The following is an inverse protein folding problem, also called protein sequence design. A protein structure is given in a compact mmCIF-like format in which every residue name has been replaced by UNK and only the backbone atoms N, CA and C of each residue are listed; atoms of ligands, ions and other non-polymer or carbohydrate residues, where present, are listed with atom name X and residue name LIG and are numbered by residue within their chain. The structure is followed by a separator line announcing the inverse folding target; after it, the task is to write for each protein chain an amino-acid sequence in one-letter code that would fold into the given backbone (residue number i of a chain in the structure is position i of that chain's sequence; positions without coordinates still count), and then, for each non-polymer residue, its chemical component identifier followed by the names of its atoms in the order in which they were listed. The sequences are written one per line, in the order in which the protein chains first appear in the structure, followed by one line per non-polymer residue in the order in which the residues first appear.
data_IF_367567488636
#
_entry.id   IF_367567488636
#
_cell.length_a   1.000
_cell.length_b   1.000
_cell.length_c   1.000
_cell.angle_alpha   90.00
_cell.angle_beta   90.00
_cell.angle_gamma   90.00
#
_symmetry.space_group_name_H-M   'P 1'
#
loop_
_entity.id
_entity.type
_entity.pdbx_description
1 polymer ?
#
# COMPACT_ATOMS: atom_id res chain seq x y z
N UNK A 1 -7.10 29.33 6.99
CA UNK A 1 -7.05 29.29 5.59
C UNK A 1 -5.92 30.00 4.99
N UNK A 2 -4.93 29.50 4.18
CA UNK A 2 -4.58 30.28 3.75
C UNK A 2 -4.89 31.08 2.22
N UNK A 3 -5.05 32.06 1.75
CA UNK A 3 -5.23 33.09 0.80
C UNK A 3 -5.41 32.12 -0.58
N UNK A 4 -5.74 31.57 -1.83
CA UNK A 4 -5.53 31.66 -2.69
C UNK A 4 -5.23 32.12 -3.83
N UNK A 5 -4.04 32.84 -3.56
CA UNK A 5 -3.21 33.92 -4.68
C UNK A 5 -2.18 33.36 -5.17
N UNK A 6 -1.66 33.89 -6.26
CA UNK A 6 -0.56 33.58 -7.15
C UNK A 6 0.50 33.59 -6.45
N UNK A 7 1.00 34.37 -5.78
CA UNK A 7 1.85 34.83 -4.23
C UNK A 7 2.10 33.02 -4.13
N UNK A 8 1.09 32.51 -3.24
CA UNK A 8 1.39 31.13 -3.02
C UNK A 8 0.92 30.07 -4.05
N UNK A 9 1.35 29.98 -5.31
CA UNK A 9 1.28 28.79 -6.76
C UNK A 9 2.45 28.59 -6.99
N UNK A 10 2.40 26.83 -7.25
CA UNK A 10 3.43 26.38 -7.35
C UNK A 10 3.48 26.68 -8.81
N UNK A 11 2.98 26.69 -9.75
CA UNK A 11 2.54 27.36 -11.03
C UNK A 11 3.78 29.14 -11.38
N UNK A 12 3.68 29.88 -10.03
CA UNK A 12 3.94 31.16 -10.37
C UNK A 12 5.23 31.47 -9.47
N UNK A 13 6.85 31.19 -10.42
CA UNK A 13 7.73 32.08 -9.95
C UNK A 13 8.32 33.77 -9.74
N UNK A 14 9.40 33.69 -9.15
CA UNK A 14 10.03 35.18 -9.01
C UNK A 14 10.32 35.39 -10.25
N UNK A 15 10.69 36.46 -10.85
CA UNK A 15 12.20 36.76 -11.46
C UNK A 15 12.52 38.34 -11.71
N UNK A 16 13.63 38.38 -11.71
CA UNK A 16 14.31 40.06 -11.68
C UNK A 16 13.24 40.71 -12.45
N UNK A 17 12.69 41.94 -12.76
CA UNK A 17 12.62 42.91 -13.61
C UNK A 17 13.51 44.50 -13.35
N UNK A 18 14.30 44.95 -14.37
CA UNK A 18 15.01 45.95 -14.30
C UNK A 18 14.40 46.85 -12.73
N UNK A 19 13.66 47.11 -11.81
CA UNK A 19 13.88 47.99 -10.73
C UNK A 19 12.17 46.64 -9.82
N UNK A 20 12.21 45.42 -9.84
CA UNK A 20 11.31 45.22 -9.07
C UNK A 20 11.63 43.77 -8.98
N UNK A 21 10.80 42.87 -8.34
CA UNK A 21 10.67 41.26 -8.28
C UNK A 21 9.37 41.02 -9.05
N UNK A 22 9.21 40.61 -10.25
CA UNK A 22 7.81 40.07 -10.88
C UNK A 22 7.28 38.54 -10.30
N UNK A 23 6.11 38.82 -10.46
CA UNK A 23 5.73 37.18 -10.30
C UNK A 23 5.12 36.62 -11.29
N UNK A 24 5.87 35.29 -12.34
CA UNK A 24 5.35 34.76 -13.67
C UNK A 24 4.63 33.50 -13.74
N UNK A 25 3.14 33.37 -13.73
CA UNK A 25 2.70 32.31 -14.14
C UNK A 25 2.47 31.10 -15.26
N UNK A 26 3.24 29.73 -15.51
CA UNK A 26 3.09 29.38 -16.87
C UNK A 26 1.82 28.13 -17.09
N UNK A 27 0.77 28.89 -16.08
CA UNK A 27 -0.36 28.14 -16.53
C UNK A 27 -1.45 28.45 -16.15
N UNK A 28 -1.68 29.96 -16.13
CA UNK A 28 -2.88 31.04 -16.61
C UNK A 28 -4.14 30.90 -18.03
N UNK A 29 -4.72 30.43 -17.44
CA UNK A 29 -6.35 29.68 -17.31
C UNK A 29 -6.91 30.83 -18.75
N UNK A 30 -6.96 30.79 -19.92
CA UNK A 30 -7.30 31.40 -21.23
C UNK A 30 -6.65 32.33 -22.33
N UNK A 31 -5.41 31.57 -22.00
CA UNK A 31 -4.19 32.71 -22.60
C UNK A 31 -3.63 31.69 -23.67
N UNK A 32 -2.73 32.18 -24.98
CA UNK A 32 -2.60 31.07 -25.95
C UNK A 32 -0.99 30.76 -25.51
N UNK A 33 -0.50 31.86 -24.79
CA UNK A 33 1.33 32.06 -24.65
C UNK A 33 1.65 31.41 -23.12
N UNK A 34 2.76 30.79 -23.01
CA UNK A 34 2.91 30.30 -21.94
C UNK A 34 3.60 30.56 -20.43
N UNK A 35 3.39 31.70 -20.75
CA UNK A 35 4.19 32.83 -19.44
C UNK A 35 3.42 33.98 -18.68
N UNK A 36 2.97 34.43 -18.29
CA UNK A 36 2.13 35.93 -18.00
C UNK A 36 2.60 36.42 -16.19
N UNK A 37 2.59 37.52 -16.29
CA UNK A 37 2.89 38.39 -14.84
C UNK A 37 1.65 38.57 -14.16
N UNK A 38 1.91 38.24 -13.30
CA UNK A 38 0.54 38.08 -12.22
C UNK A 38 0.95 39.01 -10.81
N UNK A 39 -0.22 39.43 -10.22
CA UNK A 39 0.04 39.92 -8.96
C UNK A 39 -0.14 39.20 -7.71
N UNK A 40 1.00 39.73 -6.49
CA UNK A 40 0.95 38.66 -5.89
C UNK A 40 -0.45 38.38 -4.88
N UNK A 41 -1.61 39.25 -4.72
CA UNK A 41 -2.73 38.83 -4.17
C UNK A 41 -3.55 38.80 -5.10
N UNK A 42 -3.27 38.27 -6.77
CA UNK A 42 -4.25 38.03 -7.18
C UNK A 42 -4.62 36.67 -6.86
N UNK A 43 -6.16 36.53 -6.73
CA UNK A 43 -6.76 35.45 -6.61
C UNK A 43 -7.05 34.47 -8.02
N UNK A 44 -6.46 33.32 -8.19
CA UNK A 44 -6.41 32.54 -9.25
C UNK A 44 -7.49 31.63 -9.37
N UNK A 45 -8.38 31.30 -10.18
CA UNK A 45 -9.20 30.52 -10.35
C UNK A 45 -8.20 28.69 -10.98
N UNK A 46 -7.23 28.95 -10.86
CA UNK A 46 -6.70 27.65 -11.66
C UNK A 46 -5.54 27.57 -10.52
N UNK A 47 -5.80 28.11 -9.63
CA UNK A 47 -5.04 27.87 -8.25
C UNK A 47 -4.02 26.90 -7.73
N UNK A 48 -3.06 26.66 -8.25
CA UNK A 48 -2.20 25.19 -7.42
C UNK A 48 -1.28 25.50 -6.47
N UNK A 49 -1.73 25.72 -5.33
CA UNK A 49 -0.37 25.74 -4.08
C UNK A 49 -0.36 24.46 -3.34
N UNK A 50 0.42 23.88 -3.05
CA UNK A 50 1.00 23.16 -2.08
C UNK A 50 0.13 22.70 -1.37
N UNK A 51 -1.10 22.07 -1.41
CA UNK A 51 -2.11 21.72 -0.21
C UNK A 51 -1.20 20.97 0.92
N UNK A 52 -1.34 21.70 1.96
CA UNK A 52 -0.38 21.81 3.36
C UNK A 52 -1.28 20.36 3.57
N UNK A 53 -0.75 18.97 3.21
CA UNK A 53 -1.52 17.74 3.69
C UNK A 53 -1.99 17.86 4.83
N UNK A 54 -3.45 17.39 5.73
CA UNK A 54 -3.45 17.48 7.02
C UNK A 54 -2.52 16.19 7.01
N UNK A 55 -2.01 16.16 7.95
CA UNK A 55 -1.16 15.02 8.86
C UNK A 55 -2.05 14.08 8.93
N UNK A 56 -2.22 12.88 8.67
CA UNK A 56 -3.03 11.82 9.33
C UNK A 56 -2.71 11.99 11.26
N UNK A 57 -4.04 11.04 11.23
CA UNK A 57 -3.86 11.27 12.92
C UNK A 57 -2.64 11.00 12.89
N UNK A 58 -1.81 10.68 14.78
CA UNK A 58 -0.79 10.54 15.26
C UNK A 58 -1.17 9.36 16.21
N UNK A 59 -0.71 8.14 16.32
CA UNK A 59 -1.18 6.94 16.89
C UNK A 59 0.06 6.78 18.52
N UNK A 60 -0.21 6.52 19.66
CA UNK A 60 0.87 6.60 20.63
C UNK A 60 1.92 5.58 20.73
N UNK A 61 1.74 4.53 19.74
CA UNK A 61 2.66 4.09 19.28
C UNK A 61 3.84 4.38 18.37
N UNK A 62 4.09 5.81 17.70
CA UNK A 62 4.94 6.32 16.53
C UNK A 62 4.69 5.88 15.26
N UNK A 63 3.47 5.36 14.80
CA UNK A 63 2.68 5.31 14.04
C UNK A 63 2.40 6.74 13.28
N UNK A 64 2.58 6.97 12.19
CA UNK A 64 1.84 7.81 10.82
C UNK A 64 1.08 7.73 9.66
N UNK A 65 0.13 8.89 9.82
CA UNK A 65 -0.86 8.31 8.51
C UNK A 65 -0.20 9.18 7.78
N UNK A 66 -0.51 8.83 6.58
CA UNK A 66 -0.09 9.36 5.09
C UNK A 66 -1.55 9.42 4.04
N UNK A 67 -2.30 10.46 3.70
CA UNK A 67 -3.41 10.55 3.31
C UNK A 67 -3.35 10.14 2.27
N UNK A 68 -4.48 8.91 1.30
CA UNK A 68 -4.31 8.55 -0.03
C UNK A 68 -5.18 9.38 -0.99
N UNK A 69 -5.90 8.77 -2.30
CA UNK A 69 -6.96 9.35 -2.91
C UNK A 69 -8.06 8.38 -2.50
N UNK A 70 -9.37 9.02 -2.22
CA UNK A 70 -10.76 8.10 -1.87
C UNK A 70 -10.91 7.66 -0.06
N UNK A 71 -10.28 8.81 0.43
CA UNK A 71 -10.35 8.58 1.61
C UNK A 71 -9.67 7.64 2.80
N UNK A 72 -8.57 6.93 2.16
CA UNK A 72 -8.11 6.21 2.91
C UNK A 72 -6.92 6.58 2.91
N UNK A 73 -6.14 6.11 4.51
CA UNK A 73 -4.96 6.45 5.12
C UNK A 73 -3.69 5.55 4.70
N UNK A 74 -2.30 5.72 4.19
CA UNK A 74 -1.36 4.05 5.07
C UNK A 74 -1.22 4.20 6.01
N UNK A 75 -0.29 3.99 6.61
CA UNK A 75 0.05 3.73 7.80
C UNK A 75 1.68 3.22 7.86
N UNK A 76 2.37 4.55 8.27
CA UNK A 76 3.88 3.97 8.53
C UNK A 76 4.75 4.57 9.52
N UNK A 77 5.76 4.24 9.72
CA UNK A 77 6.61 4.36 11.07
C UNK A 77 7.29 6.27 10.93
N UNK A 78 7.19 6.50 11.94
CA UNK A 78 7.25 8.17 12.21
C UNK A 78 8.71 8.70 11.35
N UNK A 79 9.64 7.19 11.32
CA UNK A 79 11.05 7.85 10.46
C UNK A 79 10.87 8.33 9.11
N UNK A 80 9.57 7.58 8.28
CA UNK A 80 10.08 7.15 6.98
C UNK A 80 8.57 8.62 6.76
N UNK A 81 7.92 9.40 7.74
CA UNK A 81 6.44 10.07 7.42
C UNK A 81 7.21 11.47 6.65
N UNK A 82 8.17 11.92 6.98
CA UNK A 82 8.42 13.53 6.46
C UNK A 82 8.97 13.62 4.88
N UNK A 83 9.46 11.95 4.46
CA UNK A 83 10.08 11.84 3.30
C UNK A 83 8.88 11.69 2.41
N UNK A 84 8.03 10.86 2.92
CA UNK A 84 6.86 10.14 2.16
C UNK A 84 5.68 10.82 1.94
N UNK A 85 5.40 12.18 3.07
CA UNK A 85 4.14 12.70 2.51
C UNK A 85 4.32 14.03 1.83
N UNK A 86 5.90 14.33 1.31
CA UNK A 86 5.59 14.87 0.41
C UNK A 86 5.31 14.64 -1.19
N UNK A 87 4.89 13.50 -1.00
CA UNK A 87 4.64 12.78 -3.00
C UNK A 87 3.05 12.54 -2.47
N UNK A 88 2.46 12.50 -3.88
CA UNK A 88 1.06 12.28 -4.01
C UNK A 88 0.91 10.72 -4.37
N UNK A 89 0.25 10.05 -2.96
CA UNK A 89 -0.10 8.63 -3.20
C UNK A 89 -1.58 8.81 -3.53
N UNK A 90 -2.09 7.40 -3.65
CA UNK A 90 -2.92 6.79 -4.25
C UNK A 90 -3.34 5.27 -3.93
N UNK A 91 -4.73 5.18 -3.50
CA UNK A 91 -5.00 3.49 -3.57
C UNK A 91 -5.15 2.76 -4.75
N UNK A 92 -3.62 1.79 -4.93
CA UNK A 92 -4.25 0.99 -6.26
C UNK A 92 -4.82 -0.26 -5.38
N UNK A 93 -6.06 -0.57 -6.02
CA UNK A 93 -6.66 -1.66 -5.80
C UNK A 93 -6.13 -3.01 -6.60
N UNK A 94 -5.98 -3.82 -5.92
CA UNK A 94 -6.08 -5.23 -6.03
C UNK A 94 -7.43 -5.84 -5.82
N UNK A 95 -7.18 -7.56 -6.60
CA UNK A 95 -8.63 -8.13 -6.62
C UNK A 95 -9.40 -8.46 -5.06
N UNK A 96 -8.24 -8.23 -3.69
CA UNK A 96 -8.71 -8.59 -2.73
C UNK A 96 -8.11 -7.29 -1.37
N UNK A 97 -7.17 -6.48 -1.99
CA UNK A 97 -6.18 -5.63 -0.89
C UNK A 97 -6.10 -4.21 -2.02
N UNK A 98 -5.49 -2.87 -0.84
CA UNK A 98 -5.05 -1.71 -1.32
C UNK A 98 -3.48 -1.52 -1.36
N UNK A 99 -3.03 -1.47 -2.10
CA UNK A 99 -1.43 -0.50 -2.14
C UNK A 99 -1.58 0.44 -1.95
N UNK A 100 -0.58 1.45 -1.44
CA UNK A 100 -0.24 2.91 -1.87
C UNK A 100 0.56 2.51 -2.36
N UNK A 101 0.38 3.59 -3.69
CA UNK A 101 1.05 3.97 -5.06
C UNK A 101 1.37 4.90 -5.53
N UNK A 102 2.30 5.28 -6.33
CA UNK A 102 2.40 6.94 -6.68
C UNK A 102 3.20 6.99 -8.26
N UNK A 103 2.95 7.87 -9.05
CA UNK A 103 3.79 7.70 -10.26
C UNK A 103 4.80 8.18 -10.34
N UNK A 104 5.70 7.59 -10.67
CA UNK A 104 7.51 7.78 -10.87
C UNK A 104 7.82 7.77 -12.49
N UNK A 105 7.94 8.91 -12.97
CA UNK A 105 8.21 9.08 -14.50
C UNK A 105 6.64 8.25 -15.42
N UNK A 106 7.56 6.97 -16.47
CA UNK A 106 6.18 6.85 -17.17
C UNK A 106 5.98 5.52 -16.25
N UNK A 107 6.32 5.17 -14.91
CA UNK A 107 6.04 3.70 -14.15
C UNK A 107 5.12 4.19 -12.87
N UNK A 108 4.68 3.54 -11.89
CA UNK A 108 4.22 3.83 -10.77
C UNK A 108 4.98 2.54 -9.80
N UNK A 109 5.55 3.50 -8.74
CA UNK A 109 5.98 2.78 -7.46
C UNK A 109 5.03 2.84 -6.64
N UNK A 110 5.05 1.87 -5.84
CA UNK A 110 4.51 1.38 -4.41
C UNK A 110 5.51 1.98 -3.12
N UNK A 111 4.93 2.30 -2.01
CA UNK A 111 4.99 2.62 -0.98
C UNK A 111 5.81 1.46 -0.32
N UNK A 112 5.40 0.54 -0.11
CA UNK A 112 6.52 -0.34 0.83
C UNK A 112 7.72 -0.88 0.37
N UNK A 113 8.10 -0.47 -1.56
CA UNK A 113 9.37 -0.68 -1.90
C UNK A 113 9.79 0.35 -1.96
N UNK A 114 9.21 1.23 -1.70
CA UNK A 114 10.07 3.16 -1.07
C UNK A 114 10.42 2.86 0.12
N UNK A 115 10.14 2.39 1.45
CA UNK A 115 10.77 2.07 2.21
C UNK A 115 11.75 0.64 2.77
N UNK A 116 10.89 -0.26 1.73
CA UNK A 116 12.07 -1.52 1.85
C UNK A 116 13.51 -1.30 0.79
N UNK A 117 13.77 -0.03 0.06
CA UNK A 117 14.48 0.07 -0.79
C UNK A 117 14.56 -1.76 -1.43
N UNK A 118 14.07 -2.29 -1.99
CA UNK A 118 13.62 -3.83 -2.25
C UNK A 118 14.22 -4.05 -4.09
N UNK A 119 15.60 -4.62 -3.78
CA UNK A 119 16.15 -4.81 -5.13
C UNK A 119 15.59 -5.79 -6.01
N UNK A 120 16.28 -5.70 -7.13
CA UNK A 120 15.51 -5.97 -8.33
C UNK A 120 15.09 -7.03 -8.53
N UNK A 121 13.80 -7.98 -8.67
CA UNK A 121 13.94 -9.42 -8.32
C UNK A 121 13.50 -9.66 -7.42
N UNK A 122 13.53 -8.76 -5.94
CA UNK A 122 12.45 -9.48 -5.24
C UNK A 122 11.27 -8.75 -4.79
N UNK A 123 10.12 -9.09 -3.91
CA UNK A 123 8.97 -8.95 -3.23
C UNK A 123 9.27 -8.29 -2.51
N UNK A 124 8.27 -7.25 -1.45
CA UNK A 124 7.58 -6.97 -0.06
C UNK A 124 6.95 -7.51 -0.32
N UNK A 125 6.75 -8.64 1.15
CA UNK A 125 5.85 -8.86 1.36
C UNK A 125 5.20 -7.94 2.60
N UNK A 126 3.45 -7.51 2.93
CA UNK A 126 2.95 -7.51 4.18
C UNK A 126 2.98 -8.66 4.99
N UNK A 127 3.80 -8.48 6.52
CA UNK A 127 3.00 -9.67 7.45
C UNK A 127 1.96 -9.81 7.57
N UNK A 128 0.95 -8.86 7.96
CA UNK A 128 -0.78 -8.82 8.58
C UNK A 128 -1.19 -8.53 6.90
N UNK A 129 -0.95 -9.12 5.99
CA UNK A 129 -1.41 -9.06 4.72
C UNK A 129 -2.39 -7.61 4.06
N UNK A 130 -2.41 -6.97 4.83
CA UNK A 130 -2.67 -5.40 4.69
C UNK A 130 -1.51 -4.82 4.07
N UNK A 131 -2.31 -4.39 2.59
CA UNK A 131 -1.09 -3.24 1.66
C UNK A 131 -0.89 -1.60 1.41
N UNK A 132 -1.89 -1.34 3.00
CA UNK A 132 -2.09 0.10 3.67
C UNK A 132 -1.19 -0.02 5.07
N UNK A 133 -1.00 -1.05 5.43
CA UNK A 133 0.07 -0.71 6.87
C UNK A 133 1.48 -0.96 5.92
N UNK A 134 2.00 0.10 6.08
CA UNK A 134 3.67 0.07 5.37
C UNK A 134 4.28 0.40 6.85
N UNK A 135 4.73 0.13 7.64
CA UNK A 135 5.31 -0.22 8.64
C UNK A 135 6.54 -0.98 8.64
N UNK A 136 7.53 -0.87 8.88
CA UNK A 136 8.82 -1.92 8.58
C UNK A 136 8.88 -2.85 9.46
N UNK A 137 8.34 -3.17 10.29
CA UNK A 137 7.61 -4.37 11.71
C UNK A 137 6.99 -5.05 10.68
N UNK A 138 6.14 -4.54 10.11
CA UNK A 138 4.90 -5.31 8.81
C UNK A 138 5.20 -5.78 7.11
N UNK A 139 6.62 -5.00 7.30
CA UNK A 139 7.01 -5.50 5.68
C UNK A 139 8.52 -6.39 5.99
N UNK A 140 8.53 -7.36 5.03
CA UNK A 140 9.67 -8.10 4.95
C UNK A 140 10.19 -8.22 3.38
N UNK A 141 11.23 -8.42 3.15
CA UNK A 141 11.76 -9.02 1.46
C UNK A 141 11.46 -10.32 1.47
N UNK A 142 11.01 -10.64 0.07
CA UNK A 142 11.01 -11.90 -0.01
C UNK A 142 10.85 -12.17 -1.56
N UNK A 143 10.87 -13.88 -2.20
CA UNK A 143 10.48 -14.46 -3.27
C UNK A 143 8.97 -14.11 -4.00
N UNK A 144 8.89 -14.54 -5.21
CA UNK A 144 7.39 -14.86 -5.30
C UNK A 144 6.92 -15.57 -4.45
N UNK A 145 7.47 -16.77 -4.37
CA UNK A 145 7.30 -17.92 -4.04
C UNK A 145 6.68 -18.10 -2.46
N UNK A 146 7.40 -17.43 -1.94
CA UNK A 146 7.20 -17.25 -0.43
C UNK A 146 6.15 -16.00 0.28
N UNK A 147 6.22 -15.17 -1.04
CA UNK A 147 5.01 -14.04 -1.17
C UNK A 147 3.24 -14.80 -1.08
N UNK A 148 3.78 -15.80 -1.90
CA UNK A 148 2.42 -16.95 -2.13
C UNK A 148 2.13 -17.73 -0.92
N UNK A 149 3.18 -18.42 -0.32
CA UNK A 149 2.85 -19.12 1.01
C UNK A 149 1.96 -17.83 1.91
N UNK A 150 2.24 -16.30 1.74
CA UNK A 150 1.56 -15.94 3.07
C UNK A 150 -0.10 -15.12 2.65
N UNK A 151 -0.45 -15.79 1.09
CA UNK A 151 -1.82 -15.39 0.19
C UNK A 151 -2.88 -15.82 1.40
N UNK A 152 -3.67 -15.06 1.43
CA UNK A 152 -4.99 -15.09 1.96
C UNK A 152 -6.20 -16.37 1.45
N UNK A 153 -6.95 -17.43 2.07
CA UNK A 153 -8.37 -18.46 1.68
C UNK A 153 -8.63 -17.58 0.39
N UNK A 154 -8.77 -18.43 -0.30
CA UNK A 154 -9.86 -17.92 -1.71
C UNK A 154 -10.97 -17.90 -1.14
N UNK A 155 -12.16 -17.27 -1.60
CA UNK A 155 -13.26 -16.50 -0.96
C UNK A 155 -14.48 -17.44 -1.89
N UNK A 156 -15.57 -17.59 -1.71
CA UNK A 156 -16.81 -18.54 -2.77
C UNK A 156 -16.34 -19.97 -2.73
N UNK A 157 -15.67 -20.44 -1.81
CA UNK A 157 -15.01 -21.96 -2.13
C UNK A 157 -15.70 -22.76 -0.98
N UNK A 158 -15.79 -24.21 -0.49
CA UNK A 158 -16.38 -25.01 0.19
C UNK A 158 -15.87 -24.66 1.55
N UNK A 159 -14.50 -23.96 1.82
CA UNK A 159 -13.96 -23.73 3.16
C UNK A 159 -13.76 -22.31 3.39
N UNK A 160 -13.98 -21.68 4.64
CA UNK A 160 -13.49 -20.39 4.68
C UNK A 160 -11.92 -20.51 5.33
N UNK A 161 -11.07 -21.63 4.98
CA UNK A 161 -9.67 -21.95 5.81
C UNK A 161 -8.67 -22.02 4.58
N UNK A 162 -7.52 -21.30 4.70
CA UNK A 162 -6.68 -21.78 3.55
C UNK A 162 -6.31 -23.47 3.64
N UNK A 163 -6.16 -23.73 2.21
CA UNK A 163 -5.47 -25.65 2.40
C UNK A 163 -7.08 -26.60 2.65
N UNK A 164 -8.28 -26.24 3.21
CA UNK A 164 -8.91 -26.86 3.23
C UNK A 164 -10.32 -26.95 2.41
N UNK A 165 -10.85 -28.66 1.67
CA UNK A 165 -11.86 -28.22 0.84
C UNK A 165 -12.99 -29.42 1.27
N UNK A 166 -13.86 -28.78 0.91
CA UNK A 166 -15.21 -30.53 1.03
C UNK A 166 -15.05 -31.25 0.22
N UNK A 167 -15.06 -32.86 0.33
CA UNK A 167 -14.37 -34.11 -0.58
C UNK A 167 -16.12 -34.37 -0.55
N UNK A 168 -16.75 -34.04 -1.47
CA UNK A 168 -18.26 -34.72 -1.56
C UNK A 168 -17.96 -36.45 -1.52
N UNK A 169 -17.57 -37.11 -2.30
CA UNK A 169 -18.23 -38.17 -2.36
C UNK A 169 -17.57 -39.40 -0.44
N UNK A 170 -16.07 -38.72 -0.14
CA UNK A 170 -15.88 -39.11 1.16
C UNK A 170 -17.14 -38.44 2.55
N UNK A 171 -17.48 -37.17 2.08
CA UNK A 171 -18.30 -36.68 2.98
C UNK A 171 -17.44 -36.37 4.22
N UNK A 172 -16.36 -35.80 3.81
CA UNK A 172 -14.92 -35.71 4.70
C UNK A 172 -14.53 -33.89 4.73
N UNK A 173 -13.42 -33.58 5.13
CA UNK A 173 -12.80 -32.48 4.98
C UNK A 173 -11.38 -32.52 4.53
N UNK A 174 -11.12 -32.17 3.24
CA UNK A 174 -9.48 -33.11 2.37
C UNK A 174 -8.77 -31.60 2.92
N UNK A 175 -7.12 -31.70 3.00
CA UNK A 175 -6.37 -30.51 3.87
C UNK A 175 -5.33 -31.17 2.99
N UNK A 176 -4.60 -29.85 1.97
CA UNK A 176 -3.79 -30.31 1.35
C UNK A 176 -3.18 -29.17 1.37
N UNK A 177 -1.94 -29.36 1.19
CA UNK A 177 -0.29 -28.32 0.81
C UNK A 177 0.37 -28.21 -0.10
N UNK A 178 0.64 -26.84 -0.93
CA UNK A 178 1.40 -27.11 -2.26
C UNK A 178 2.86 -26.26 -2.22
N UNK A 179 4.01 -27.13 -2.29
CA UNK A 179 5.56 -26.37 -2.04
C UNK A 179 5.95 -26.34 -3.29
N UNK A 180 6.85 -25.95 -3.98
CA UNK A 180 7.29 -25.75 -5.16
C UNK A 180 6.88 -26.89 -6.13
N UNK A 181 5.73 -26.47 -6.69
CA UNK A 181 4.54 -27.68 -7.57
C UNK A 181 3.99 -28.50 -7.18
N UNK A 182 5.01 -29.16 -6.03
CA UNK A 182 4.03 -30.61 -5.34
C UNK A 182 2.94 -30.03 -4.40
N UNK A 183 1.77 -30.75 -4.86
CA UNK A 183 0.86 -30.96 -3.53
C UNK A 183 0.51 -31.87 -2.78
N UNK A 184 0.90 -32.13 -1.64
CA UNK A 184 0.73 -33.05 -0.36
C UNK A 184 -0.48 -33.03 0.28
N UNK A 185 -1.41 -34.17 0.30
CA UNK A 185 -2.69 -34.22 0.77
C UNK A 185 -2.16 -34.52 2.42
N UNK A 186 -2.69 -33.97 3.61
CA UNK A 186 -2.47 -34.69 5.13
C UNK A 186 -3.71 -35.41 5.49
N UNK A 187 -4.62 -35.26 4.28
CA UNK A 187 -5.37 -36.56 5.53
C UNK A 187 -7.50 -35.66 5.17
N UNK A 188 -7.85 -36.86 5.31
CA UNK A 188 -9.64 -35.90 5.66
C UNK A 188 -10.05 -36.11 6.89
N UNK A 189 -10.86 -35.17 7.28
CA UNK A 189 -11.35 -35.20 8.61
C UNK A 189 -12.84 -34.73 8.64
N UNK A 190 -13.22 -35.43 9.66
CA UNK A 190 -14.80 -34.99 9.87
C UNK A 190 -15.07 -33.55 10.25
N UNK A 191 -14.05 -33.00 10.97
CA UNK A 191 -14.43 -31.39 11.31
C UNK A 191 -13.52 -30.59 10.28
N UNK A 192 -14.21 -29.31 10.02
CA UNK A 192 -13.45 -28.04 9.36
C UNK A 192 -12.48 -27.86 10.10
N UNK A 193 -12.55 -27.27 11.64
CA UNK A 193 -11.30 -26.67 12.13
C UNK A 193 -10.47 -27.77 12.63
N UNK A 194 -10.60 -29.16 12.75
CA UNK A 194 -9.97 -30.10 12.79
C UNK A 194 -8.96 -30.10 11.62
N UNK A 195 -9.18 -30.26 10.71
CA UNK A 195 -8.76 -29.94 9.20
C UNK A 195 -7.95 -28.39 8.85
N UNK A 196 -8.37 -27.51 9.08
CA UNK A 196 -7.73 -26.04 9.13
C UNK A 196 -6.56 -25.99 10.48
N UNK A 197 -6.67 -26.94 10.98
CA UNK A 197 -5.34 -26.81 12.49
C UNK A 197 -4.38 -27.59 12.05
N UNK A 198 -4.76 -28.64 11.12
CA UNK A 198 -3.05 -29.70 10.69
C UNK A 198 -2.42 -28.83 9.45
N UNK A 199 -3.63 -27.83 8.47
CA UNK A 199 -3.36 -26.97 7.81
C UNK A 199 -2.21 -26.47 8.35
N UNK A 200 -2.05 -25.92 9.45
CA UNK A 200 -1.78 -24.57 10.30
C UNK A 200 -0.16 -24.94 10.85
N UNK A 201 -0.38 -26.03 11.42
CA UNK A 201 0.58 -27.04 11.76
C UNK A 201 1.98 -26.86 10.67
N UNK A 202 1.23 -28.16 9.57
CA UNK A 202 2.09 -28.17 8.33
C UNK A 202 2.24 -26.93 7.70
N UNK A 203 2.10 -25.59 7.80
CA UNK A 203 2.03 -24.55 7.07
C UNK A 203 3.72 -23.84 7.81
N UNK A 204 3.25 -23.92 9.08
CA UNK A 204 4.47 -22.98 9.61
C UNK A 204 5.56 -24.18 9.68
N UNK A 205 5.48 -25.50 9.72
CA UNK A 205 6.45 -26.26 9.33
C UNK A 205 7.19 -26.29 8.06
N UNK A 206 6.39 -26.22 6.73
CA UNK A 206 7.53 -25.92 5.64
C UNK A 206 7.47 -24.68 4.95
N UNK A 207 6.88 -23.40 5.62
CA UNK A 207 6.93 -22.11 5.36
C UNK A 207 7.48 -21.08 6.16
N UNK A 208 7.55 -21.46 7.74
CA UNK A 208 7.86 -21.10 8.61
C UNK A 208 7.40 -19.31 8.41
N UNK A 209 7.95 -17.79 8.82
CA UNK A 209 7.42 -17.19 8.91
C UNK A 209 6.19 -16.83 7.69
N UNK A 210 6.79 -17.08 6.66
CA UNK A 210 5.86 -17.05 5.46
C UNK A 210 4.60 -17.84 5.22
N UNK A 211 4.01 -18.70 6.54
CA UNK A 211 3.18 -19.42 6.44
C UNK A 211 2.18 -18.51 6.58
N UNK A 212 0.95 -18.29 5.90
CA UNK A 212 -0.53 -18.11 6.25
C UNK A 212 -1.33 -19.17 7.46
N UNK A 213 -1.40 -18.72 8.04
CA UNK A 213 -2.07 -19.63 9.26
C UNK A 213 -3.75 -19.10 9.50
N UNK A 214 -4.34 -20.10 9.55
CA UNK A 214 -6.02 -19.85 9.25
C UNK A 214 -6.21 -19.35 11.22
N UNK A 215 -5.49 -19.83 12.18
CA UNK A 215 -5.69 -19.28 13.62
C UNK A 215 -4.50 -18.40 14.05
N UNK A 216 -4.81 -17.33 14.68
CA UNK A 216 -3.95 -16.26 15.47
C UNK A 216 -3.15 -16.56 16.22
N UNK A 217 -3.43 -17.72 17.03
CA UNK A 217 -3.31 -18.30 18.13
C UNK A 217 -1.24 -19.35 17.51
N UNK A 218 -1.48 -19.76 16.29
CA UNK A 218 -0.50 -20.62 15.47
C UNK A 218 0.28 -19.62 15.50
N UNK A 219 0.33 -18.30 15.32
CA UNK A 219 1.38 -17.51 15.05
C UNK A 219 2.48 -17.02 15.50
N UNK A 220 2.86 -17.91 17.13
CA UNK A 220 3.63 -17.91 18.04
C UNK A 220 5.14 -18.32 17.98
#
# INVERSE_FOLDING_TARGET
MKVKTCQNCDNVREAAAVNRTILICDKKQGCEDDFHVVAAGQICGNWHGDRERPGGPVDDDGARYIPLTQGRFAVVDADDYERLIKHKWSCQKSKNNCYASRAYGYTRISMHRVIMKAPKGLQVDHIDGNGLNNRKSNLRLCTHAENVHNSRPMRNVSSKYKGVCWHKDKKKWCVSITKSDRRSYLGHFDDEIVAAREYDKKAKELFGEFAYLNFAECRD
#
